data_IF_849305052440
#
_entry.id   IF_849305052440
#
_cell.length_a   1.000
_cell.length_b   1.000
_cell.length_c   1.000
_cell.angle_alpha   90.00
_cell.angle_beta   90.00
_cell.angle_gamma   90.00
#
_symmetry.space_group_name_H-M   'P 1'
#
loop_
_entity.id
_entity.type
_entity.pdbx_description
1 polymer ?
#
# COMPACT_ATOMS: atom_id res chain seq x y z
N UNK A 1 -14.24 -15.97 5.06
CA UNK A 1 -13.38 -15.52 4.98
C UNK A 1 -13.39 -14.24 6.13
N UNK A 2 -12.06 -13.95 6.70
CA UNK A 2 -11.72 -13.26 8.17
C UNK A 2 -11.83 -11.51 7.56
N UNK A 3 -12.00 -10.70 9.10
CA UNK A 3 -12.14 -9.39 8.79
C UNK A 3 -10.88 -8.57 8.37
N UNK A 4 -10.06 -9.57 9.04
CA UNK A 4 -8.20 -9.49 9.01
C UNK A 4 -8.01 -9.40 7.08
N UNK A 5 -8.09 -10.50 6.24
CA UNK A 5 -8.59 -10.87 4.84
C UNK A 5 -9.14 -9.30 4.22
N UNK A 6 -10.08 -9.12 4.31
CA UNK A 6 -10.94 -8.16 3.92
C UNK A 6 -10.84 -7.06 4.38
N UNK A 7 -9.78 -6.59 5.24
CA UNK A 7 -9.22 -5.27 5.38
C UNK A 7 -8.11 -5.13 4.58
N UNK A 8 -7.13 -6.40 4.31
CA UNK A 8 -6.27 -6.36 3.49
C UNK A 8 -6.47 -6.16 2.05
N UNK A 9 -7.85 -6.70 1.73
CA UNK A 9 -8.11 -6.37 0.40
C UNK A 9 -8.48 -5.15 -0.09
N UNK A 10 -9.35 -4.86 0.97
CA UNK A 10 -10.20 -3.59 0.57
C UNK A 10 -8.49 -2.47 0.52
N UNK A 11 -7.77 -2.57 1.42
CA UNK A 11 -6.26 -1.55 1.51
C UNK A 11 -5.53 -1.66 0.05
N UNK A 12 -5.20 -2.98 -0.39
CA UNK A 12 -4.53 -2.93 -1.63
C UNK A 12 -5.48 -2.93 -2.85
N UNK A 13 -6.85 -2.90 -2.62
CA UNK A 13 -7.37 -1.97 -4.20
C UNK A 13 -7.72 -0.78 -3.67
N UNK A 14 -7.63 -0.13 -2.63
CA UNK A 14 -7.73 1.76 -2.60
C UNK A 14 -6.00 1.86 -3.16
N UNK A 15 -5.30 1.29 -2.55
CA UNK A 15 -3.94 1.80 -3.54
C UNK A 15 -3.88 1.22 -4.46
N UNK A 16 -4.91 0.72 -5.34
CA UNK A 16 -4.70 0.68 -7.08
C UNK A 16 -3.65 -0.69 -7.50
N UNK A 17 -3.39 -1.17 -6.17
CA UNK A 17 -2.34 -2.59 -6.30
C UNK A 17 -2.63 -3.83 -6.42
N UNK A 18 -2.01 -4.95 -7.77
CA UNK A 18 -2.32 -6.01 -7.78
C UNK A 18 -1.55 -7.05 -6.65
N UNK A 19 -1.72 -8.45 -6.80
CA UNK A 19 -1.00 -9.09 -5.91
C UNK A 19 0.10 -8.99 -6.21
N UNK A 20 0.77 -9.18 -7.85
CA UNK A 20 1.84 -9.05 -8.35
C UNK A 20 2.84 -7.73 -8.06
N UNK A 21 2.18 -6.78 -7.73
CA UNK A 21 2.79 -5.76 -7.30
C UNK A 21 3.00 -5.37 -5.86
N UNK A 22 2.33 -6.37 -4.74
CA UNK A 22 2.69 -6.62 -3.13
C UNK A 22 3.89 -7.75 -3.82
N UNK A 23 3.99 -8.62 -4.14
CA UNK A 23 4.98 -9.69 -4.57
C UNK A 23 6.38 -9.14 -4.70
N UNK A 24 6.08 -8.53 -5.80
CA UNK A 24 6.98 -7.57 -6.43
C UNK A 24 7.89 -6.95 -5.26
N UNK A 25 6.97 -6.09 -4.63
CA UNK A 25 7.68 -5.09 -3.49
C UNK A 25 8.37 -6.05 -2.16
N UNK A 26 7.24 -7.23 -1.71
CA UNK A 26 8.12 -8.00 -0.83
C UNK A 26 9.40 -8.48 -1.49
N UNK A 27 9.26 -9.26 -2.49
CA UNK A 27 10.97 -9.95 -3.45
C UNK A 27 11.69 -8.68 -3.07
N UNK A 28 11.69 -7.55 -3.27
CA UNK A 28 12.74 -6.40 -3.58
C UNK A 28 13.64 -5.95 -2.00
N UNK A 29 12.26 -6.38 -1.18
CA UNK A 29 12.56 -6.53 0.33
C UNK A 29 13.20 -7.51 0.93
N UNK A 30 13.60 -8.35 0.32
CA UNK A 30 14.35 -9.94 0.56
C UNK A 30 13.52 -10.62 0.94
N UNK A 31 11.86 -10.71 0.81
CA UNK A 31 10.89 -11.43 1.56
C UNK A 31 10.61 -12.43 0.33
N UNK A 32 11.05 -13.25 -0.03
CA UNK A 32 10.82 -14.10 -1.25
C UNK A 32 9.68 -15.47 -1.04
N UNK A 33 8.86 -14.92 -1.76
CA UNK A 33 7.00 -15.67 -1.22
C UNK A 33 6.56 -16.43 -2.60
N UNK A 34 6.16 -17.04 -2.62
CA UNK A 34 5.15 -17.60 -4.08
C UNK A 34 3.75 -16.50 -4.07
N UNK A 35 3.42 -16.48 -5.17
CA UNK A 35 2.65 -15.94 -5.54
C UNK A 35 1.13 -16.42 -5.13
N UNK A 36 0.97 -17.59 -4.89
CA UNK A 36 0.08 -18.30 -4.11
C UNK A 36 -0.46 -18.17 -2.71
N UNK A 37 0.92 -17.86 -1.82
CA UNK A 37 1.13 -17.58 -0.92
C UNK A 37 0.51 -16.37 -0.25
N UNK A 38 1.01 -15.38 -1.19
CA UNK A 38 0.46 -13.67 -1.19
C UNK A 38 -1.12 -13.72 -1.69
N UNK A 39 -1.21 -14.30 -2.82
CA UNK A 39 -2.88 -14.50 -2.78
C UNK A 39 -3.69 -14.73 -1.97
N UNK A 40 -3.69 -16.15 -1.06
CA UNK A 40 -3.69 -16.34 0.31
C UNK A 40 -4.18 -15.44 1.51
N UNK A 41 -3.35 -14.52 1.32
CA UNK A 41 -3.21 -13.41 2.06
C UNK A 41 -5.00 -12.47 2.18
N UNK A 42 -5.13 -12.34 0.95
CA UNK A 42 -6.30 -11.43 0.35
C UNK A 42 -7.29 -12.08 0.09
N UNK A 43 -7.27 -13.45 -0.56
CA UNK A 43 -8.72 -14.31 -0.15
C UNK A 43 -9.29 -14.90 1.30
N UNK A 44 -8.44 -14.70 2.23
CA UNK A 44 -8.73 -15.27 3.46
C UNK A 44 -8.36 -17.04 4.00
N UNK A 45 -7.72 -17.72 3.23
CA UNK A 45 -7.45 -18.80 3.43
C UNK A 45 -5.91 -19.36 4.04
N UNK A 46 -5.15 -18.36 4.38
CA UNK A 46 -4.68 -18.66 5.28
C UNK A 46 -5.07 -18.51 6.25
N UNK A 47 -5.08 -19.44 7.50
CA UNK A 47 -5.36 -19.35 8.93
C UNK A 47 -3.98 -18.92 9.73
N UNK A 48 -4.53 -18.31 10.74
CA UNK A 48 -3.95 -17.93 11.85
C UNK A 48 -2.30 -18.01 11.93
N UNK A 49 -1.52 -18.46 11.39
CA UNK A 49 -0.15 -18.10 11.24
C UNK A 49 0.70 -17.19 10.45
N UNK A 50 0.31 -15.99 11.18
CA UNK A 50 1.28 -14.95 9.95
C UNK A 50 2.85 -15.42 10.93
N UNK A 51 4.19 -14.72 10.02
CA UNK A 51 4.74 -14.89 10.15
C UNK A 51 4.80 -12.92 10.86
N UNK A 52 5.53 -12.88 11.52
CA UNK A 52 5.24 -11.31 12.13
C UNK A 52 6.18 -10.36 11.35
N UNK A 53 7.59 -10.31 10.82
CA UNK A 53 8.33 -10.22 9.62
C UNK A 53 7.48 -10.04 8.58
N UNK A 54 6.72 -10.88 7.79
CA UNK A 54 6.15 -10.48 6.82
C UNK A 54 4.48 -10.33 6.46
N UNK A 55 3.91 -10.30 8.21
CA UNK A 55 3.30 -9.34 8.22
C UNK A 55 3.83 -8.05 8.40
N UNK A 56 4.24 -7.69 8.98
CA UNK A 56 5.15 -6.48 9.09
C UNK A 56 5.34 -5.56 7.60
N UNK A 57 5.88 -6.29 6.73
CA UNK A 57 6.14 -6.26 5.42
C UNK A 57 5.19 -5.71 4.35
N UNK A 58 4.35 -6.75 4.87
CA UNK A 58 2.56 -6.54 3.92
C UNK A 58 2.37 -5.34 4.35
N UNK A 59 2.01 -4.87 6.01
CA UNK A 59 1.63 -3.48 6.14
C UNK A 59 2.53 -2.76 5.65
N UNK A 60 3.59 -2.75 5.54
CA UNK A 60 4.65 -1.33 5.00
C UNK A 60 4.18 -1.33 3.86
N UNK A 61 3.88 -2.27 2.78
CA UNK A 61 3.75 -2.43 1.35
C UNK A 61 2.32 -1.63 1.20
N UNK A 62 1.29 -2.22 2.13
CA UNK A 62 -0.03 -1.63 2.19
C UNK A 62 -0.53 -0.14 2.94
N UNK A 63 0.97 0.60 3.60
CA UNK A 63 0.87 1.79 4.02
C UNK A 63 -0.13 2.16 5.28
N UNK A 64 -0.23 0.70 5.82
CA UNK A 64 -1.30 0.80 7.40
C UNK A 64 -0.42 0.51 8.05
N UNK A 65 -1.25 -0.55 9.26
CA UNK A 65 -0.74 -0.68 10.85
C UNK A 65 -1.73 -1.77 11.44
N UNK A 66 -1.06 -2.40 11.67
CA UNK A 66 -1.83 -3.83 12.54
C UNK A 66 -3.14 -3.24 13.23
N UNK A 67 -3.03 -2.16 14.08
CA UNK A 67 -4.28 -1.48 14.67
C UNK A 67 -5.45 -1.29 13.50
N UNK A 68 -5.35 -0.45 12.49
CA UNK A 68 -6.12 -0.23 11.54
C UNK A 68 -6.55 -1.27 10.85
N UNK A 69 -5.95 -2.24 10.57
CA UNK A 69 -6.40 -3.58 10.08
C UNK A 69 -7.56 -4.48 10.09
N UNK A 70 -7.20 -4.32 12.17
CA UNK A 70 -7.59 -5.26 13.39
C UNK A 70 -9.09 -4.86 13.55
N UNK A 71 -9.22 -3.31 14.03
CA UNK A 71 -9.96 -2.51 14.69
C UNK A 71 -11.12 -2.43 13.04
N UNK A 72 -10.79 -2.11 11.95
CA UNK A 72 -11.24 -1.97 10.79
C UNK A 72 -11.38 -0.47 10.64
N UNK A 73 -11.06 0.01 11.13
CA UNK A 73 -10.27 1.24 10.69
C UNK A 73 -9.56 1.48 9.47
N UNK A 74 -9.48 1.16 8.36
CA UNK A 74 -8.93 1.28 7.19
C UNK A 74 -10.00 2.68 6.51
N UNK A 75 -8.39 3.60 7.18
CA UNK A 75 -8.67 4.82 6.37
C UNK A 75 -8.49 4.69 4.91
N UNK A 76 -9.56 4.89 3.92
CA UNK A 76 -9.24 4.70 2.57
C UNK A 76 -8.59 5.68 1.97
N UNK A 77 -7.67 5.81 1.94
CA UNK A 77 -6.68 6.78 0.88
C UNK A 77 -8.20 7.45 0.08
N UNK A 78 -8.08 9.04 0.37
CA UNK A 78 -9.56 9.42 -0.21
C UNK A 78 -8.84 9.73 -1.98
N UNK A 79 -7.64 9.43 -2.27
CA UNK A 79 -7.62 9.69 -3.50
C UNK A 79 -6.92 8.72 -3.82
N UNK A 80 -7.33 7.59 -4.61
CA UNK A 80 -6.39 6.96 -5.79
C UNK A 80 -5.06 7.46 -6.68
N UNK A 81 -4.17 7.83 -6.08
CA UNK A 81 -3.01 7.99 -7.06
C UNK A 81 -3.07 7.43 -8.31
N UNK A 82 -3.26 7.75 -9.60
CA UNK A 82 -3.86 7.06 -10.66
C UNK A 82 -1.93 5.95 -10.64
N UNK A 83 -2.55 4.62 -10.72
CA UNK A 83 -1.46 3.41 -11.10
C UNK A 83 -0.08 4.00 -11.98
N UNK A 84 -0.62 5.10 -12.75
CA UNK A 84 0.60 5.89 -14.08
C UNK A 84 1.26 6.13 -12.61
N UNK A 85 1.07 7.11 -12.08
CA UNK A 85 1.59 8.34 -11.50
C UNK A 85 2.73 7.59 -10.07
N UNK A 86 1.88 6.78 -9.55
CA UNK A 86 2.61 5.52 -8.62
C UNK A 86 4.05 4.99 -9.32
N UNK A 87 3.62 4.24 -10.65
CA UNK A 87 5.32 3.69 -11.22
C UNK A 87 5.95 4.82 -12.39
N UNK A 88 5.85 5.83 -12.61
CA UNK A 88 6.27 7.02 -12.66
C UNK A 88 7.22 7.30 -11.35
N UNK A 89 6.63 7.81 -10.25
CA UNK A 89 7.74 7.64 -9.27
C UNK A 89 8.78 6.76 -8.52
N UNK A 90 8.44 5.30 -9.09
CA UNK A 90 9.05 4.58 -8.48
C UNK A 90 10.63 4.64 -9.75
N UNK A 91 10.08 5.43 -10.69
CA UNK A 91 11.58 5.78 -11.90
C UNK A 91 11.98 6.42 -10.99
N UNK A 92 11.81 7.71 -10.38
CA UNK A 92 12.68 8.79 -9.58
C UNK A 92 12.96 8.71 -8.66
N UNK A 93 14.88 9.56 -8.17
CA UNK A 93 15.79 9.22 -7.01
C UNK A 93 14.43 10.04 -6.39
N UNK A 94 15.50 9.89 -4.51
CA UNK A 94 14.50 9.92 -3.84
C UNK A 94 14.46 11.78 -3.65
N UNK A 95 15.44 12.20 -4.49
CA UNK A 95 15.34 13.79 -4.71
C UNK A 95 14.27 14.44 -5.81
N UNK A 96 14.18 13.56 -6.38
CA UNK A 96 13.18 13.76 -7.72
C UNK A 96 11.56 13.71 -6.96
N UNK A 97 11.67 12.51 -6.03
CA UNK A 97 10.33 11.99 -5.62
C UNK A 97 9.95 13.50 -4.17
N UNK A 98 11.17 14.12 -3.66
CA UNK A 98 10.94 15.18 -2.93
C UNK A 98 10.56 16.22 -3.89
N UNK A 99 11.13 16.39 -5.13
CA UNK A 99 10.94 17.63 -5.91
C UNK A 99 8.93 17.43 -6.11
N UNK A 100 9.02 16.42 -6.86
CA UNK A 100 7.29 16.08 -6.77
C UNK A 100 6.38 16.62 -5.56
N UNK A 101 7.12 15.75 -4.41
CA UNK A 101 6.31 16.35 -3.59
C UNK A 101 5.98 18.11 -3.03
N UNK A 102 7.04 18.45 -3.74
CA UNK A 102 7.45 20.25 -2.88
C UNK A 102 6.59 20.43 -4.05
N UNK A 103 6.46 19.86 -5.22
CA UNK A 103 5.50 20.84 -6.25
C UNK A 103 4.07 20.45 -5.96
N UNK A 104 3.45 19.18 -5.69
CA UNK A 104 2.66 18.96 -5.01
C UNK A 104 1.52 19.51 -4.26
N UNK A 105 2.56 20.58 -3.06
CA UNK A 105 2.93 20.87 -2.15
C UNK A 105 1.93 22.39 -2.39
N UNK A 106 3.09 22.79 -2.62
CA UNK A 106 2.81 24.10 -3.61
C UNK A 106 1.56 24.75 -4.21
N UNK A 107 1.18 23.53 -5.11
CA UNK A 107 -0.06 23.65 -5.79
C UNK A 107 -1.07 23.37 -5.21
N UNK A 108 -1.13 22.26 -3.80
CA UNK A 108 -2.24 22.31 -2.77
C UNK A 108 -2.49 23.98 -2.03
N UNK A 109 -1.50 24.48 -1.75
CA UNK A 109 -1.32 25.48 -1.21
C UNK A 109 -1.75 27.05 -1.50
N UNK A 110 -1.41 26.63 -3.10
CA UNK A 110 -1.89 27.84 -4.23
C UNK A 110 -3.51 28.13 -4.07
N UNK A 111 -4.69 27.14 -3.54
CA UNK A 111 -5.67 27.28 -3.59
C UNK A 111 -6.72 28.18 -2.69
N UNK A 112 -5.87 28.82 -1.31
CA UNK A 112 -6.52 29.50 -0.53
C UNK A 112 -6.50 30.50 -0.36
N UNK A 113 -5.68 31.65 -1.33
CA UNK A 113 -5.98 33.20 -1.16
C UNK A 113 -5.78 33.66 -2.62
N UNK A 114 -7.07 34.13 -3.30
CA UNK A 114 -7.35 35.62 -3.80
C UNK A 114 -8.35 36.00 -3.66
N UNK A 115 -8.13 37.14 -2.61
CA UNK A 115 -9.43 38.22 -1.98
C UNK A 115 -10.28 38.78 -3.34
#
# INVERSE_FOLDING_TARGET
MSKISANLTARRDALGLKNDDVLAELSRRGIERAYSTVASWFNGTRGSRWDMEELKALLDVLQTDLDSITEGQVELVEEKLPAATAREMRGLSDEQQQAVLAMVRAMRGGSGTSK
#
